data_IF_785526120672
#
_entry.id   IF_785526120672
#
_cell.length_a   1.000
_cell.length_b   1.000
_cell.length_c   1.000
_cell.angle_alpha   90.00
_cell.angle_beta   90.00
_cell.angle_gamma   90.00
#
_symmetry.space_group_name_H-M   'P 1'
#
loop_
_entity.id
_entity.type
_entity.pdbx_description
1 polymer ?
#
# COMPACT_ATOMS: atom_id res chain seq x y z
N UNK A 1 -5.28 -13.69 -9.34
CA UNK A 1 -6.15 -12.67 -8.50
C UNK A 1 -7.64 -13.35 -9.15
N UNK A 2 -8.16 -13.80 -9.84
CA UNK A 2 -9.37 -14.53 -10.08
C UNK A 2 -10.08 -15.16 -9.14
N UNK A 3 -9.41 -15.69 -8.31
CA UNK A 3 -9.73 -16.81 -6.95
C UNK A 3 -10.30 -16.07 -5.99
N UNK A 4 -9.73 -14.75 -5.61
CA UNK A 4 -9.98 -13.73 -4.53
C UNK A 4 -11.29 -12.66 -4.80
N UNK A 5 -11.32 -12.73 -6.18
CA UNK A 5 -13.14 -12.06 -6.75
C UNK A 5 -13.43 -12.88 -7.65
N UNK A 6 -14.34 -13.23 -6.81
CA UNK A 6 -14.74 -14.82 -7.38
C UNK A 6 -16.29 -14.24 -8.13
N UNK A 7 -16.74 -12.65 -8.60
CA UNK A 7 -17.52 -12.43 -8.67
C UNK A 7 -17.15 -11.35 -9.97
N UNK A 8 -15.95 -10.72 -10.09
CA UNK A 8 -15.55 -10.00 -10.84
C UNK A 8 -16.06 -8.66 -10.32
N UNK A 9 -16.17 -8.39 -9.29
CA UNK A 9 -16.81 -6.76 -9.18
C UNK A 9 -15.57 -6.07 -8.64
N UNK A 10 -14.18 -6.19 -8.89
CA UNK A 10 -13.14 -5.53 -8.45
C UNK A 10 -12.80 -5.30 -7.21
N UNK A 11 -13.05 -5.91 -6.41
CA UNK A 11 -13.65 -5.25 -4.62
C UNK A 11 -12.85 -7.08 -4.10
N UNK A 12 -12.35 -6.97 -3.18
CA UNK A 12 -11.74 -8.13 -2.08
C UNK A 12 -12.84 -7.45 -1.01
N UNK A 13 -13.32 -8.54 0.21
CA UNK A 13 -14.05 -8.92 1.36
C UNK A 13 -12.67 -8.34 2.61
N UNK A 14 -12.58 -7.68 3.31
CA UNK A 14 -11.63 -7.97 4.23
C UNK A 14 -10.99 -8.83 4.84
N UNK A 15 -12.07 -9.54 5.11
CA UNK A 15 -11.13 -10.79 5.63
C UNK A 15 -10.28 -11.79 4.47
N UNK A 16 -10.38 -11.51 3.26
CA UNK A 16 -9.51 -12.38 2.51
C UNK A 16 -8.50 -11.52 2.38
N UNK A 17 -8.80 -10.11 1.99
CA UNK A 17 -7.39 -9.23 2.09
C UNK A 17 -6.40 -9.49 3.07
N UNK A 18 -7.03 -9.58 4.65
CA UNK A 18 -5.98 -10.19 5.80
C UNK A 18 -5.40 -11.39 5.67
N UNK A 19 -6.61 -12.23 5.42
CA UNK A 19 -5.60 -13.50 4.75
C UNK A 19 -5.07 -14.08 3.84
N UNK A 20 -4.85 -13.08 2.86
CA UNK A 20 -3.82 -13.22 2.08
C UNK A 20 -2.69 -12.21 2.02
N UNK A 21 -2.63 -10.94 2.48
CA UNK A 21 -1.63 -10.25 2.87
C UNK A 21 -0.66 -11.08 3.95
N UNK A 22 -1.39 -11.68 4.62
CA UNK A 22 -0.80 -12.45 6.23
C UNK A 22 0.34 -13.84 4.93
N UNK A 23 -0.29 -14.35 3.99
CA UNK A 23 -0.22 -15.93 3.54
C UNK A 23 0.79 -15.25 2.65
N UNK A 24 0.91 -13.74 2.02
CA UNK A 24 1.70 -13.48 0.86
C UNK A 24 2.78 -12.68 1.64
N UNK A 25 3.21 -12.37 2.67
CA UNK A 25 4.02 -11.58 3.42
C UNK A 25 4.40 -11.94 4.59
N UNK A 26 4.33 -13.30 5.27
CA UNK A 26 3.95 -13.95 6.39
C UNK A 26 3.92 -12.55 7.79
N UNK A 27 3.76 -11.37 7.28
CA UNK A 27 3.12 -10.37 8.57
C UNK A 27 1.98 -10.79 9.76
N UNK A 28 2.24 -10.95 10.70
CA UNK A 28 0.99 -10.75 11.68
C UNK A 28 1.00 -9.51 11.83
N UNK A 29 -0.51 -9.04 11.95
CA UNK A 29 -0.75 -7.35 12.58
C UNK A 29 -1.38 -7.83 13.70
N UNK A 30 -1.44 -6.89 14.65
CA UNK A 30 -2.20 -6.22 15.79
C UNK A 30 -3.73 -6.31 15.37
N UNK A 31 -4.58 -6.34 15.99
CA UNK A 31 -6.09 -5.94 16.02
C UNK A 31 -5.71 -3.87 15.63
N UNK A 32 -5.02 -3.22 16.58
CA UNK A 32 -4.75 -2.31 16.41
C UNK A 32 -4.25 -1.51 15.01
N UNK A 33 -3.53 -2.20 14.61
CA UNK A 33 -2.65 -2.38 13.16
C UNK A 33 -3.99 -2.43 11.90
N UNK A 34 -4.74 -3.83 12.01
CA UNK A 34 -5.80 -4.06 11.67
C UNK A 34 -6.31 -3.19 11.30
N UNK A 35 -6.91 -2.13 12.66
CA UNK A 35 -7.55 -1.37 12.75
C UNK A 35 -7.20 0.27 12.04
N UNK A 36 -6.11 0.16 12.06
CA UNK A 36 -5.30 1.59 11.29
C UNK A 36 -5.51 1.22 9.62
N UNK A 37 -5.06 0.37 9.10
CA UNK A 37 -4.83 -0.40 8.31
C UNK A 37 -6.51 -0.75 7.35
N UNK A 38 -7.15 -0.30 8.08
CA UNK A 38 -8.70 -0.76 7.28
C UNK A 38 -8.78 0.57 7.59
N UNK A 39 -9.09 1.53 8.38
CA UNK A 39 -9.67 2.66 8.61
C UNK A 39 -8.76 3.61 7.10
N UNK A 40 -7.56 2.78 6.68
CA UNK A 40 -6.93 4.09 5.16
C UNK A 40 -7.85 3.20 3.88
N UNK A 41 -8.37 1.66 4.22
CA UNK A 41 -8.45 1.03 2.86
C UNK A 41 -10.26 0.62 2.51
N UNK A 42 -10.81 0.64 3.90
CA UNK A 42 -12.15 0.74 3.83
C UNK A 42 -12.80 1.44 4.99
N UNK A 43 -12.77 2.97 4.88
CA UNK A 43 -12.88 4.19 5.38
C UNK A 43 -14.48 3.96 5.83
N UNK A 44 -15.41 3.49 4.95
CA UNK A 44 -17.09 3.13 5.35
C UNK A 44 -17.58 2.10 6.30
N UNK A 45 -16.44 0.90 6.80
CA UNK A 45 -16.58 -0.11 7.35
C UNK A 45 -17.54 -1.06 6.08
N UNK A 46 -17.46 -1.12 4.92
CA UNK A 46 -18.71 -1.91 4.04
C UNK A 46 -18.17 -3.30 4.18
N UNK A 47 -16.81 -3.78 4.57
CA UNK A 47 -16.46 -4.57 4.47
C UNK A 47 -15.75 -5.16 3.37
N UNK A 48 -15.28 -4.75 2.35
CA UNK A 48 -14.73 -4.84 1.02
C UNK A 48 -13.79 -3.11 0.45
N UNK A 49 -13.03 -3.92 -0.07
CA UNK A 49 -12.05 -3.13 -0.77
C UNK A 49 -11.87 -3.10 -2.20
N UNK A 50 -11.99 -1.96 -2.70
CA UNK A 50 -11.85 -2.24 -4.52
C UNK A 50 -10.14 -2.64 -4.15
N UNK A 51 -9.90 -2.70 -5.57
CA UNK A 51 -8.84 -2.98 -5.48
C UNK A 51 -7.78 -1.66 -5.79
N UNK A 52 -8.55 -0.69 -7.03
CA UNK A 52 -7.69 0.47 -6.72
C UNK A 52 -7.27 1.21 -5.52
N UNK A 53 -8.11 1.09 -4.92
CA UNK A 53 -7.56 1.72 -3.38
C UNK A 53 -6.42 0.91 -2.83
N UNK A 54 -6.53 -0.53 -3.06
CA UNK A 54 -5.08 -1.38 -2.14
C UNK A 54 -4.32 -0.61 -3.33
N UNK A 55 -4.09 -0.52 -4.19
CA UNK A 55 -2.99 -0.29 -5.85
C UNK A 55 -2.59 1.39 -5.36
N UNK A 56 -3.57 2.28 -5.14
CA UNK A 56 -3.24 3.68 -4.69
C UNK A 56 -2.17 3.63 -3.27
N UNK A 57 -2.65 2.73 -2.26
CA UNK A 57 -2.26 3.01 -1.09
C UNK A 57 -0.36 2.46 -0.83
N UNK A 58 -0.62 1.24 -1.87
CA UNK A 58 1.11 0.81 -2.32
C UNK A 58 1.86 2.13 -3.00
N UNK A 59 1.28 2.43 -3.92
CA UNK A 59 1.60 3.66 -4.96
C UNK A 59 2.09 4.28 -4.00
N UNK A 60 1.54 5.07 -2.89
CA UNK A 60 2.13 6.44 -2.24
C UNK A 60 2.93 5.61 -1.34
N UNK A 61 3.08 4.68 -0.51
CA UNK A 61 3.75 4.17 0.14
C UNK A 61 5.13 4.08 -0.68
N UNK A 62 5.38 3.63 -1.43
CA UNK A 62 6.55 3.25 -2.63
C UNK A 62 7.32 5.17 -2.51
N UNK A 63 6.51 5.72 -2.99
CA UNK A 63 6.89 7.51 -2.99
C UNK A 63 7.48 8.07 -1.94
N UNK A 64 7.14 7.68 -0.70
CA UNK A 64 8.17 7.99 0.60
C UNK A 64 9.21 7.59 0.31
N UNK A 65 9.34 6.17 -0.09
CA UNK A 65 10.77 5.48 -0.16
C UNK A 65 12.06 5.85 -0.53
N UNK A 66 11.75 7.34 -1.75
CA UNK A 66 13.32 7.48 -2.55
C UNK A 66 13.87 8.39 -1.58
N UNK A 67 14.94 7.75 -1.57
CA UNK A 67 15.76 9.11 -1.10
C UNK A 67 16.16 10.12 -1.77
N UNK A 68 15.59 11.25 -1.46
CA UNK A 68 16.21 12.40 -2.42
C UNK A 68 17.56 12.79 -2.46
N UNK A 69 17.93 12.24 -3.61
CA UNK A 69 19.54 12.06 -3.76
C UNK A 69 20.12 14.25 -4.05
N UNK A 70 20.36 14.34 -2.98
CA UNK A 70 20.89 15.78 -3.47
C UNK A 70 22.01 15.81 -3.75
N UNK A 71 21.72 15.94 -5.34
CA UNK A 71 22.93 16.16 -6.53
C UNK A 71 23.40 17.70 -6.47
N UNK A 72 24.89 17.79 -5.07
CA UNK A 72 25.90 18.70 -5.18
C UNK A 72 26.28 19.18 -6.31
N UNK A 73 25.78 20.41 -7.18
CA UNK A 73 26.49 21.14 -8.01
C UNK A 73 27.65 21.27 -7.76
N UNK A 74 28.82 20.48 -8.21
CA UNK A 74 30.15 20.89 -8.53
C UNK A 74 30.44 22.25 -8.47
N UNK A 75 30.68 23.20 -7.48
CA UNK A 75 31.21 24.65 -7.62
C UNK A 75 32.26 24.57 -8.20
N UNK A 76 32.09 25.41 -9.23
CA UNK A 76 32.63 26.00 -10.55
C UNK A 76 33.62 26.70 -9.77
N UNK A 77 35.32 25.92 -9.44
CA UNK A 77 36.32 26.81 -9.13
C UNK A 77 36.50 27.14 -10.33
N UNK A 78 36.68 28.71 -10.35
CA UNK A 78 36.79 29.73 -11.56
C UNK A 78 38.42 29.93 -11.18
N UNK A 79 39.16 29.50 -12.17
CA UNK A 79 41.22 29.05 -12.19
C UNK A 79 41.20 30.85 -12.65
N UNK A 80 42.38 31.32 -11.81
CA UNK A 80 42.82 32.53 -12.62
C UNK A 80 42.90 32.66 -14.23
#
# INVERSE_FOLDING_TARGET
MRNADKVGAGELGVDQFLLLLRAGTGVKLSDEQVFQLLSCLDPKMNGTIPYDVILDAFEESLKVSQPRVRIQTPEKNETQ
#
